data_IF_672312127254
#
_entry.id   IF_672312127254
#
_cell.length_a   1.000
_cell.length_b   1.000
_cell.length_c   1.000
_cell.angle_alpha   90.00
_cell.angle_beta   90.00
_cell.angle_gamma   90.00
#
_symmetry.space_group_name_H-M   'P 1'
#
loop_
_entity.id
_entity.type
_entity.pdbx_description
1 polymer ?
#
# COMPACT_ATOMS: atom_id res chain seq x y z
N UNK A 1 -8.24 -4.39 26.53
CA UNK A 1 -9.20 -5.13 25.44
C UNK A 1 -10.49 -5.53 26.57
N UNK A 2 -11.38 -6.14 26.16
CA UNK A 2 -12.52 -6.28 27.11
C UNK A 2 -12.78 -8.11 26.68
N UNK A 3 -13.70 -8.84 27.83
CA UNK A 3 -14.30 -10.06 26.79
C UNK A 3 -14.85 -10.12 26.41
N UNK A 4 -15.47 -10.67 25.18
CA UNK A 4 -16.14 -11.22 24.18
C UNK A 4 -16.66 -12.72 24.73
N UNK A 5 -17.97 -12.62 25.20
CA UNK A 5 -18.36 -14.41 25.26
C UNK A 5 -19.63 -14.66 24.63
N UNK A 6 -19.28 -15.46 23.89
CA UNK A 6 -20.29 -15.52 22.94
C UNK A 6 -21.37 -16.68 24.21
N UNK A 7 -22.68 -16.24 23.89
CA UNK A 7 -23.72 -17.13 24.35
C UNK A 7 -24.76 -17.97 23.59
N UNK A 8 -25.11 -19.23 23.60
CA UNK A 8 -25.96 -20.04 23.11
C UNK A 8 -27.44 -19.59 22.46
N UNK A 9 -26.95 -18.36 22.55
CA UNK A 9 -28.80 -17.40 22.06
C UNK A 9 -28.55 -16.64 20.83
N UNK A 10 -27.54 -16.97 20.46
CA UNK A 10 -27.13 -15.66 19.04
C UNK A 10 -26.25 -15.61 18.23
N UNK A 11 -25.86 -14.93 17.19
CA UNK A 11 -24.85 -15.44 16.26
C UNK A 11 -23.42 -14.28 16.92
N UNK A 12 -22.30 -14.65 16.11
CA UNK A 12 -20.80 -14.31 16.36
C UNK A 12 -20.85 -13.55 16.03
N UNK A 13 -19.87 -12.17 16.32
CA UNK A 13 -19.56 -11.26 15.51
C UNK A 13 -18.33 -11.06 15.48
N UNK A 14 -17.31 -11.13 14.26
CA UNK A 14 -16.15 -10.38 13.95
C UNK A 14 -15.90 -9.33 14.59
N UNK A 15 -14.09 -9.45 15.14
CA UNK A 15 -13.23 -8.47 15.83
C UNK A 15 -13.08 -6.85 14.64
N UNK A 16 -12.99 -6.23 14.72
CA UNK A 16 -12.64 -5.53 13.71
C UNK A 16 -11.27 -5.25 14.05
N UNK A 17 -10.24 -5.19 12.56
CA UNK A 17 -8.98 -5.29 12.92
C UNK A 17 -8.76 -3.70 11.72
N UNK A 18 -7.41 -3.88 11.41
CA UNK A 18 -6.91 -3.25 10.97
C UNK A 18 -7.03 -3.35 9.21
N UNK A 19 -7.05 -4.23 9.06
CA UNK A 19 -6.94 -4.95 7.75
C UNK A 19 -8.49 -5.15 7.44
N UNK A 20 -9.48 -5.23 8.45
CA UNK A 20 -10.52 -5.47 8.17
C UNK A 20 -11.23 -4.59 9.13
N UNK A 21 -11.79 -2.98 9.01
CA UNK A 21 -12.78 -2.09 9.80
C UNK A 21 -13.58 -2.35 10.06
N UNK A 22 -14.77 -3.76 9.27
CA UNK A 22 -15.95 -3.59 9.10
C UNK A 22 -16.45 -4.95 10.30
N UNK A 23 -17.24 -5.08 11.18
CA UNK A 23 -18.09 -6.19 11.99
C UNK A 23 -18.67 -6.74 11.00
N UNK A 24 -18.79 -8.23 10.94
CA UNK A 24 -19.39 -9.68 9.94
C UNK A 24 -19.77 -10.43 10.84
N UNK A 25 -20.94 -11.05 10.19
CA UNK A 25 -21.57 -12.12 11.22
C UNK A 25 -20.30 -13.29 11.25
N UNK A 26 -19.71 -13.92 12.05
CA UNK A 26 -19.02 -15.32 11.73
C UNK A 26 -19.78 -16.66 11.69
N UNK A 27 -21.21 -16.20 11.87
CA UNK A 27 -21.64 -17.71 12.58
C UNK A 27 -22.57 -17.62 13.72
N UNK A 28 -22.65 -19.08 14.14
CA UNK A 28 -23.31 -19.51 15.45
C UNK A 28 -22.42 -20.28 16.38
N UNK A 29 -21.75 -19.99 17.43
CA UNK A 29 -20.86 -20.05 17.95
C UNK A 29 -21.39 -20.02 19.87
N UNK A 30 -20.59 -20.99 21.00
CA UNK A 30 -21.04 -21.06 22.08
C UNK A 30 -20.39 -21.40 22.60
N UNK A 31 -19.86 -21.28 23.77
CA UNK A 31 -19.08 -21.49 25.31
C UNK A 31 -17.22 -20.84 24.69
N UNK A 32 -17.95 -20.47 23.55
CA UNK A 32 -16.53 -19.60 23.15
C UNK A 32 -16.30 -17.82 24.08
N UNK A 33 -14.56 -17.76 23.95
CA UNK A 33 -14.61 -16.49 24.72
C UNK A 33 -13.72 -15.92 24.00
N UNK A 34 -13.04 -14.46 24.21
CA UNK A 34 -12.33 -14.04 23.50
C UNK A 34 -11.78 -12.70 24.25
N UNK A 35 -10.94 -12.05 23.78
CA UNK A 35 -10.53 -10.74 23.95
C UNK A 35 -10.50 -9.81 23.27
N UNK A 36 -12.01 -8.87 22.76
CA UNK A 36 -11.97 -8.02 22.01
C UNK A 36 -11.70 -6.27 22.54
N UNK A 37 -11.47 -5.68 21.47
CA UNK A 37 -11.26 -4.10 21.49
C UNK A 37 -12.38 -3.32 21.61
N UNK A 38 -12.22 -2.63 22.49
CA UNK A 38 -13.77 -1.81 22.90
C UNK A 38 -13.90 -0.31 21.85
N UNK A 39 -15.38 -0.72 21.45
CA UNK A 39 -16.02 0.80 20.80
C UNK A 39 -15.52 -0.05 19.34
N UNK A 40 -14.63 2.07 19.26
CA UNK A 40 -14.23 1.84 17.85
C UNK A 40 -12.60 1.93 17.41
N UNK A 41 -12.35 0.84 18.65
CA UNK A 41 -10.71 0.40 18.32
C UNK A 41 -10.83 -0.29 17.54
N UNK A 42 -9.64 -0.39 16.53
CA UNK A 42 -9.33 -1.47 15.94
C UNK A 42 -8.24 -2.15 16.62
N UNK A 43 -8.04 -3.69 15.94
CA UNK A 43 -7.36 -4.62 16.92
C UNK A 43 -6.07 -4.29 15.74
N UNK A 44 -4.50 -4.12 15.79
CA UNK A 44 -3.20 -4.17 15.02
C UNK A 44 -2.36 -5.41 15.55
N UNK A 45 -2.52 -6.20 14.18
CA UNK A 45 -2.16 -7.75 14.11
C UNK A 45 -0.84 -7.84 14.47
N UNK A 46 0.18 -6.67 14.01
CA UNK A 46 1.55 -6.37 13.84
C UNK A 46 1.62 -5.80 15.72
N UNK A 47 1.54 -4.98 15.75
CA UNK A 47 1.58 -4.68 17.23
C UNK A 47 0.62 -5.23 18.60
N UNK A 48 -0.11 -6.56 18.42
CA UNK A 48 -0.69 -6.41 19.41
C UNK A 48 -1.89 -5.26 20.68
N UNK A 49 -1.56 -4.27 19.76
CA UNK A 49 -2.42 -3.45 20.61
C UNK A 49 -3.68 -2.99 19.89
N UNK A 50 -4.84 -2.31 20.89
CA UNK A 50 -5.79 -1.87 20.12
C UNK A 50 -5.72 -0.68 20.09
N UNK A 51 -5.47 0.11 18.47
CA UNK A 51 -5.64 1.71 18.38
C UNK A 51 -6.59 1.98 17.49
N UNK A 52 -6.47 3.53 17.27
CA UNK A 52 -7.25 3.94 16.52
C UNK A 52 -7.30 3.62 15.29
N UNK A 53 -8.62 4.33 14.37
CA UNK A 53 -8.13 4.21 12.78
C UNK A 53 -7.09 4.70 12.21
N UNK A 54 -7.13 5.88 11.91
CA UNK A 54 -6.07 6.57 12.20
C UNK A 54 -4.15 6.47 12.67
N UNK A 55 -4.71 5.24 13.34
CA UNK A 55 -2.97 5.10 14.18
C UNK A 55 -2.88 3.43 13.25
N UNK A 56 -3.78 2.89 12.61
CA UNK A 56 -3.52 1.08 11.82
C UNK A 56 -2.26 1.82 10.38
N UNK A 57 -0.84 0.61 10.27
CA UNK A 57 -0.32 1.00 10.05
C UNK A 57 -1.02 1.10 8.13
N UNK A 58 -1.73 0.49 7.83
CA UNK A 58 -2.09 0.45 6.52
C UNK A 58 -2.51 1.60 6.06
N UNK A 59 -3.10 3.10 6.68
CA UNK A 59 -3.06 4.17 6.69
C UNK A 59 -1.70 5.02 7.11
N UNK A 60 -0.98 5.24 6.29
CA UNK A 60 0.46 5.77 6.82
C UNK A 60 -0.36 6.78 6.74
N UNK A 61 -0.67 7.86 8.06
CA UNK A 61 -0.41 9.17 8.14
C UNK A 61 0.35 10.11 8.03
N UNK A 62 1.53 9.39 7.80
CA UNK A 62 3.00 9.79 8.06
C UNK A 62 2.69 10.33 5.66
N UNK A 63 2.17 11.60 5.66
CA UNK A 63 2.77 11.65 4.47
C UNK A 63 3.78 11.70 3.88
N UNK A 64 4.38 11.02 2.84
CA UNK A 64 5.97 10.66 2.32
C UNK A 64 6.05 12.16 2.63
N UNK A 65 7.53 12.08 3.05
CA UNK A 65 8.56 13.40 3.09
C UNK A 65 8.92 13.88 1.86
N UNK A 66 8.15 14.80 0.89
CA UNK A 66 8.59 15.32 -0.21
C UNK A 66 10.13 14.81 -0.07
N UNK A 67 10.76 13.90 -1.32
CA UNK A 67 12.24 14.45 -1.19
C UNK A 67 12.99 15.44 -1.61
N UNK A 68 13.62 16.08 -0.90
CA UNK A 68 14.26 18.01 -1.28
C UNK A 68 14.86 18.04 -2.32
N UNK A 69 14.65 18.29 -3.62
CA UNK A 69 15.70 17.64 -4.89
C UNK A 69 16.57 17.96 -4.19
N UNK A 70 17.69 17.41 -4.28
CA UNK A 70 18.86 17.32 -4.59
C UNK A 70 19.40 18.23 -5.13
N UNK A 71 20.26 19.07 -5.04
CA UNK A 71 20.31 20.46 -5.35
C UNK A 71 21.10 20.12 -7.44
N UNK A 72 19.78 20.72 -7.87
CA UNK A 72 20.34 21.12 -9.78
C UNK A 72 21.53 21.16 -9.66
N UNK A 73 22.01 19.96 -10.65
CA UNK A 73 24.07 20.26 -10.95
C UNK A 73 23.26 21.26 -11.95
N UNK A 74 24.59 22.19 -11.85
CA UNK A 74 24.19 23.59 -12.57
C UNK A 74 24.76 23.03 -14.02
N UNK A 75 24.11 23.61 -14.53
CA UNK A 75 24.28 23.55 -16.64
C UNK A 75 25.32 23.81 -17.05
N UNK A 76 26.26 22.44 -17.32
CA UNK A 76 27.07 22.58 -18.91
C UNK A 76 26.00 23.13 -20.09
N UNK A 77 26.60 24.66 -20.42
CA UNK A 77 26.13 24.34 -21.81
C UNK A 77 27.23 23.95 -23.09
N UNK A 78 26.68 23.41 -23.85
CA UNK A 78 26.63 22.78 -24.90
C UNK A 78 28.34 22.50 -25.30
N UNK A 79 28.35 21.86 -26.49
CA UNK A 79 28.08 21.59 -28.15
C UNK A 79 28.05 20.50 -28.44
N UNK A 80 27.08 20.49 -29.43
CA UNK A 80 26.65 19.92 -31.14
C UNK A 80 27.93 19.80 -31.57
N UNK A 81 28.48 18.82 -32.22
CA UNK A 81 29.93 18.66 -33.26
C UNK A 81 28.93 17.63 -34.01
N UNK A 82 28.33 18.59 -34.70
CA UNK A 82 28.17 18.09 -35.90
C UNK A 82 29.01 17.22 -36.82
N UNK A 83 29.03 15.81 -36.75
CA UNK A 83 30.29 14.97 -37.64
C UNK A 83 29.82 14.59 -38.75
N UNK A 84 30.99 15.85 -39.42
CA UNK A 84 31.03 15.67 -41.39
C UNK A 84 31.58 14.49 -41.41
N UNK A 85 30.41 13.22 -41.98
CA UNK A 85 30.38 12.14 -42.29
C UNK A 85 29.67 11.46 -42.10
N UNK A 86 28.71 11.06 -42.92
CA UNK A 86 28.63 9.98 -43.97
C UNK A 86 27.85 10.44 -45.63
N UNK A 87 28.82 10.87 -46.66
CA UNK A 87 28.16 10.52 -48.11
C UNK A 87 27.50 8.89 -48.37
N UNK A 88 26.47 8.47 -48.42
CA UNK A 88 25.82 7.28 -49.10
C UNK A 88 25.47 7.80 -50.67
N UNK A 89 26.72 6.95 -51.34
CA UNK A 89 26.32 6.83 -52.51
C UNK A 89 25.28 5.67 -52.93
N UNK A 90 24.11 6.57 -53.60
CA UNK A 90 22.94 5.50 -53.97
C UNK A 90 24.25 5.28 -55.67
N UNK A 91 23.11 3.60 -56.14
CA UNK A 91 23.76 3.08 -56.99
C UNK A 91 23.97 1.56 -56.60
N UNK A 92 23.81 0.65 -56.70
CA UNK A 92 22.84 -0.03 -57.62
C UNK A 92 21.93 -0.99 -56.78
N UNK A 93 20.86 -1.51 -57.38
CA UNK A 93 20.00 -2.23 -57.21
C UNK A 93 19.85 -3.19 -58.38
N UNK A 94 20.15 -4.73 -58.06
CA UNK A 94 20.00 -5.41 -59.01
C UNK A 94 18.58 -5.96 -59.35
N UNK A 95 17.30 -6.32 -59.95
CA UNK A 95 16.74 -6.60 -60.74
C UNK A 95 17.01 -8.12 -60.35
N UNK A 96 16.05 -8.62 -59.64
CA UNK A 96 15.41 -10.24 -59.36
C UNK A 96 14.22 -10.51 -60.00
N UNK A 97 13.50 -10.89 -60.96
CA UNK A 97 12.46 -11.61 -61.27
C UNK A 97 11.43 -13.15 -60.30
#
# INVERSE_FOLDING_TARGET
MHAYHTRCDGQTMSQRTCESPFVYVIGYTCGWSRCDCNGDLLYDEQSGYCVKETDCPLFPTRKPKPRRPSGRRKGGKQKYHSSKRIRIKEEELPESQ
#
